data_IF_389368103879
#
_entry.id   IF_389368103879
#
_cell.length_a   1.000
_cell.length_b   1.000
_cell.length_c   1.000
_cell.angle_alpha   90.00
_cell.angle_beta   90.00
_cell.angle_gamma   90.00
#
_symmetry.space_group_name_H-M   'P 1'
#
loop_
_entity.id
_entity.type
_entity.pdbx_description
1 polymer ?
#
# COMPACT_ATOMS: atom_id res chain seq x y z
N UNK A 1 -20.42 -38.12 -29.85
CA UNK A 1 -21.43 -37.04 -29.24
C UNK A 1 -21.17 -36.31 -28.15
N UNK A 2 -19.90 -35.63 -27.38
CA UNK A 2 -19.33 -35.32 -26.68
C UNK A 2 -19.46 -33.57 -26.67
N UNK A 3 -19.66 -32.75 -27.65
CA UNK A 3 -19.02 -32.11 -28.87
C UNK A 3 -19.89 -30.56 -28.67
N UNK A 4 -21.40 -30.57 -28.43
CA UNK A 4 -22.25 -29.51 -28.50
C UNK A 4 -21.78 -28.44 -27.22
N UNK A 5 -21.95 -28.74 -26.06
CA UNK A 5 -21.83 -28.04 -25.10
C UNK A 5 -19.95 -26.99 -25.13
N UNK A 6 -19.65 -28.20 -25.59
CA UNK A 6 -17.75 -27.48 -25.86
C UNK A 6 -17.88 -26.22 -26.96
N UNK A 7 -18.06 -26.86 -27.79
CA UNK A 7 -18.48 -26.09 -29.30
C UNK A 7 -18.70 -24.30 -28.85
N UNK A 8 -20.13 -24.87 -27.94
CA UNK A 8 -21.07 -23.79 -27.69
C UNK A 8 -20.24 -22.60 -26.91
N UNK A 9 -19.76 -23.03 -25.70
CA UNK A 9 -18.66 -22.54 -24.84
C UNK A 9 -17.30 -21.95 -25.83
N UNK A 10 -17.05 -22.33 -26.78
CA UNK A 10 -15.56 -21.96 -27.67
C UNK A 10 -16.53 -20.85 -28.37
N UNK A 11 -17.51 -21.14 -28.88
CA UNK A 11 -17.80 -19.87 -29.58
C UNK A 11 -18.29 -18.49 -28.70
N UNK A 12 -18.87 -18.59 -27.86
CA UNK A 12 -19.24 -17.96 -26.79
C UNK A 12 -17.47 -17.12 -26.23
N UNK A 13 -16.79 -17.65 -26.21
CA UNK A 13 -14.90 -17.17 -25.38
C UNK A 13 -14.77 -16.79 -26.73
N UNK A 14 -14.53 -17.06 -27.48
CA UNK A 14 -14.30 -16.60 -28.87
C UNK A 14 -14.24 -14.92 -28.83
N UNK A 15 -15.01 -14.92 -28.40
CA UNK A 15 -16.12 -13.40 -28.85
C UNK A 15 -14.87 -12.66 -27.44
N UNK A 16 -14.66 -12.92 -26.64
CA UNK A 16 -13.61 -12.41 -25.34
C UNK A 16 -12.97 -12.05 -25.86
N UNK A 17 -12.11 -10.93 -25.59
CA UNK A 17 -10.68 -10.23 -25.68
C UNK A 17 -9.66 -10.67 -24.54
N UNK A 18 -10.34 -10.47 -23.08
CA UNK A 18 -9.36 -10.77 -22.21
C UNK A 18 -9.10 -12.51 -21.70
N UNK A 19 -8.12 -12.89 -21.92
CA UNK A 19 -7.45 -14.13 -21.11
C UNK A 19 -8.27 -14.69 -19.97
N UNK A 20 -8.26 -13.70 -18.83
CA UNK A 20 -8.73 -13.62 -17.38
C UNK A 20 -10.30 -13.97 -17.51
N UNK A 21 -11.04 -13.03 -18.08
CA UNK A 21 -12.54 -12.87 -18.41
C UNK A 21 -12.90 -14.25 -19.17
N UNK A 22 -12.00 -14.80 -20.54
CA UNK A 22 -12.37 -16.09 -21.35
C UNK A 22 -12.88 -17.64 -20.34
N UNK A 23 -11.52 -17.16 -19.29
CA UNK A 23 -11.25 -18.40 -18.42
C UNK A 23 -12.68 -18.41 -17.29
N UNK A 24 -13.09 -17.33 -17.13
CA UNK A 24 -14.38 -17.15 -15.98
C UNK A 24 -15.14 -17.61 -16.88
N UNK A 25 -15.30 -16.99 -17.47
CA UNK A 25 -16.71 -17.13 -18.21
C UNK A 25 -17.08 -17.95 -18.99
N UNK A 26 -15.93 -19.05 -19.54
CA UNK A 26 -15.83 -20.61 -19.62
C UNK A 26 -16.20 -21.61 -18.40
N UNK A 27 -15.59 -21.54 -17.31
CA UNK A 27 -16.06 -21.82 -16.09
C UNK A 27 -17.50 -21.34 -15.33
N UNK A 28 -18.35 -20.32 -15.53
CA UNK A 28 -19.55 -19.59 -15.57
C UNK A 28 -20.33 -20.64 -16.38
N UNK A 29 -20.18 -20.51 -17.48
CA UNK A 29 -21.07 -21.03 -18.44
C UNK A 29 -21.10 -22.88 -18.53
N UNK A 30 -19.96 -23.16 -18.25
CA UNK A 30 -20.08 -24.76 -18.24
C UNK A 30 -21.05 -24.90 -16.13
N UNK A 31 -20.63 -24.31 -15.50
CA UNK A 31 -21.45 -24.65 -14.01
C UNK A 31 -22.91 -24.70 -14.74
N UNK A 32 -23.55 -23.75 -15.49
CA UNK A 32 -24.74 -23.49 -15.79
C UNK A 32 -25.34 -24.17 -16.65
N UNK A 33 -24.91 -24.51 -17.69
CA UNK A 33 -24.93 -25.81 -18.55
C UNK A 33 -25.26 -27.17 -17.73
N UNK A 34 -24.22 -27.73 -17.04
CA UNK A 34 -24.25 -28.63 -16.04
C UNK A 34 -25.09 -28.72 -15.38
N UNK A 35 -26.01 -27.50 -14.38
CA UNK A 35 -27.30 -27.37 -13.56
C UNK A 35 -28.53 -27.35 -14.71
N UNK A 36 -28.88 -27.06 -15.82
CA UNK A 36 -29.32 -26.87 -16.66
C UNK A 36 -29.62 -28.68 -17.01
N UNK A 37 -28.48 -28.86 -17.84
CA UNK A 37 -28.84 -30.30 -17.97
C UNK A 37 -29.45 -31.29 -17.45
N UNK A 38 -28.87 -31.19 -15.62
CA UNK A 38 -29.28 -31.95 -14.26
C UNK A 38 -30.83 -31.72 -14.55
N UNK A 39 -31.23 -30.69 -14.37
CA UNK A 39 -33.09 -30.31 -14.67
C UNK A 39 -33.64 -30.60 -15.45
N UNK A 40 -32.64 -30.74 -16.40
CA UNK A 40 -33.82 -31.76 -18.04
C UNK A 40 -33.67 -33.10 -17.90
N UNK A 41 -32.58 -33.48 -17.16
CA UNK A 41 -32.66 -35.28 -16.46
C UNK A 41 -33.67 -35.19 -15.86
N UNK A 42 -33.81 -35.00 -14.90
CA UNK A 42 -35.01 -34.88 -13.81
C UNK A 42 -35.96 -34.93 -14.25
N UNK A 43 -36.56 -34.45 -15.58
CA UNK A 43 -37.62 -34.31 -16.17
C UNK A 43 -37.70 -35.45 -16.88
N UNK A 44 -36.76 -36.24 -17.00
CA UNK A 44 -36.94 -37.53 -17.38
C UNK A 44 -36.50 -37.93 -19.46
N UNK A 45 -35.59 -36.83 -19.81
CA UNK A 45 -34.62 -36.63 -20.47
C UNK A 45 -33.45 -37.74 -20.56
N UNK A 46 -33.14 -38.22 -21.89
CA UNK A 46 -31.77 -39.03 -22.10
C UNK A 46 -31.18 -38.05 -21.74
N UNK A 47 -29.47 -37.85 -21.28
CA UNK A 47 -28.38 -37.08 -20.96
C UNK A 47 -27.81 -35.81 -22.71
N UNK A 48 -28.14 -37.18 -23.57
CA UNK A 48 -27.75 -36.31 -24.67
C UNK A 48 -29.12 -35.32 -25.32
N UNK A 49 -30.08 -35.59 -25.33
CA UNK A 49 -31.31 -34.95 -24.97
C UNK A 49 -31.18 -33.49 -24.13
N UNK A 50 -31.33 -33.71 -22.86
CA UNK A 50 -30.33 -32.59 -21.79
C UNK A 50 -29.73 -32.01 -21.82
N UNK A 51 -28.38 -31.98 -22.64
CA UNK A 51 -27.21 -31.60 -22.80
C UNK A 51 -27.76 -30.39 -24.18
N UNK A 52 -28.34 -31.34 -24.97
CA UNK A 52 -28.68 -30.56 -26.29
C UNK A 52 -29.90 -29.12 -25.99
N UNK A 53 -30.50 -29.12 -25.08
CA UNK A 53 -31.84 -28.48 -24.79
C UNK A 53 -31.16 -27.14 -23.57
N UNK A 54 -30.12 -27.75 -23.00
CA UNK A 54 -29.38 -27.09 -21.74
C UNK A 54 -28.94 -25.90 -22.91
N UNK A 55 -28.01 -26.28 -24.25
CA UNK A 55 -27.26 -25.27 -24.95
C UNK A 55 -28.84 -24.42 -25.61
N UNK A 56 -29.62 -24.97 -26.24
CA UNK A 56 -30.58 -23.89 -26.61
C UNK A 56 -31.10 -23.29 -26.10
N UNK A 57 -31.52 -23.47 -24.68
CA UNK A 57 -31.76 -22.37 -23.41
C UNK A 57 -30.94 -21.47 -23.53
N UNK A 58 -29.55 -21.28 -23.80
CA UNK A 58 -28.80 -20.28 -23.36
C UNK A 58 -28.33 -19.12 -24.43
N UNK A 59 -29.47 -19.61 -25.72
CA UNK A 59 -29.12 -18.72 -26.67
C UNK A 59 -28.43 -18.98 -27.78
N UNK A 60 -28.52 -17.63 -28.27
CA UNK A 60 -27.06 -17.09 -29.39
C UNK A 60 -25.97 -17.31 -29.14
N UNK A 61 -24.73 -18.04 -29.16
CA UNK A 61 -23.61 -17.73 -28.26
C UNK A 61 -23.03 -16.76 -28.74
N UNK A 62 -22.91 -15.69 -30.02
CA UNK A 62 -22.12 -15.11 -30.53
C UNK A 62 -22.85 -13.92 -29.67
N UNK A 63 -24.05 -13.75 -29.57
CA UNK A 63 -24.88 -12.43 -29.14
C UNK A 63 -24.46 -12.57 -27.56
N UNK A 64 -24.33 -13.94 -26.73
CA UNK A 64 -23.84 -14.23 -25.35
C UNK A 64 -21.90 -13.74 -25.26
N UNK A 65 -22.01 -14.43 -25.96
CA UNK A 65 -20.16 -13.88 -25.81
C UNK A 65 -19.39 -12.09 -26.03
N UNK A 66 -20.76 -11.42 -27.15
CA UNK A 66 -20.51 -10.11 -27.25
C UNK A 66 -20.66 -9.19 -25.50
N UNK A 67 -21.89 -9.79 -24.99
CA UNK A 67 -22.22 -9.37 -23.75
C UNK A 67 -21.40 -9.83 -22.56
N UNK A 68 -20.99 -10.66 -22.88
CA UNK A 68 -19.92 -10.99 -21.41
C UNK A 68 -18.69 -10.41 -21.93
N UNK A 69 -18.26 -10.57 -22.91
CA UNK A 69 -17.04 -9.66 -23.11
C UNK A 69 -17.43 -8.24 -22.27
N UNK A 70 -18.37 -7.41 -22.64
CA UNK A 70 -18.56 -6.09 -22.29
C UNK A 70 -18.77 -6.34 -21.01
N UNK A 71 -19.56 -7.20 -20.06
CA UNK A 71 -19.60 -7.19 -18.90
C UNK A 71 -18.08 -7.65 -17.76
N UNK A 72 -17.35 -8.54 -18.39
CA UNK A 72 -16.00 -9.10 -17.77
C UNK A 72 -14.89 -8.31 -18.60
N UNK A 73 -15.00 -6.76 -19.61
CA UNK A 73 -13.60 -6.52 -19.56
C UNK A 73 -12.96 -6.02 -18.22
N UNK A 74 -11.41 -6.69 -18.16
CA UNK A 74 -10.77 -5.49 -17.49
C UNK A 74 -10.89 -4.17 -17.40
N UNK A 75 -11.17 -3.62 -16.50
CA UNK A 75 -11.30 -1.84 -16.44
C UNK A 75 -9.44 -1.12 -15.69
N UNK A 76 -9.45 -0.10 -16.01
CA UNK A 76 -8.16 0.79 -15.31
C UNK A 76 -8.79 1.62 -14.61
N UNK A 77 -8.31 1.92 -13.41
CA UNK A 77 -8.99 3.17 -12.97
C UNK A 77 -7.82 4.15 -13.34
N UNK A 78 -8.70 5.06 -14.42
CA UNK A 78 -7.33 6.22 -14.86
C UNK A 78 -7.01 7.25 -14.30
N UNK A 79 -8.23 7.56 -13.38
CA UNK A 79 -8.20 8.98 -12.71
C UNK A 79 -6.46 8.38 -11.13
N UNK A 80 -6.79 6.77 -10.94
CA UNK A 80 -5.45 6.32 -9.92
C UNK A 80 -3.83 6.26 -10.99
N UNK A 81 -4.42 6.34 -12.25
CA UNK A 81 -2.75 6.52 -12.93
C UNK A 81 -2.53 8.08 -13.07
N UNK A 82 -3.36 8.41 -13.62
CA UNK A 82 -3.25 10.20 -13.58
C UNK A 82 -2.59 10.51 -12.39
N UNK A 83 -3.25 10.32 -11.26
CA UNK A 83 -2.70 10.81 -9.85
C UNK A 83 -1.48 10.08 -9.48
N UNK A 84 -1.03 9.25 -10.01
CA UNK A 84 0.26 8.33 -9.95
C UNK A 84 1.79 8.80 -11.16
N UNK A 85 0.60 9.24 -11.95
CA UNK A 85 1.78 9.88 -12.74
C UNK A 85 2.19 11.13 -13.06
N UNK A 86 1.06 12.36 -12.32
CA UNK A 86 1.57 13.43 -11.41
C UNK A 86 2.38 13.36 -10.03
N UNK A 87 2.24 12.68 -9.35
CA UNK A 87 3.05 12.53 -8.52
C UNK A 87 4.47 12.04 -8.44
N UNK A 88 4.69 11.06 -9.68
CA UNK A 88 5.75 10.61 -9.93
C UNK A 88 6.81 11.72 -10.82
N UNK A 89 5.92 12.70 -11.69
CA UNK A 89 6.64 13.70 -12.18
C UNK A 89 6.69 14.94 -11.44
N UNK A 90 6.05 15.21 -10.54
CA UNK A 90 6.21 16.29 -8.92
C UNK A 90 7.83 15.84 -7.88
N UNK A 91 7.76 14.41 -8.19
CA UNK A 91 8.83 13.69 -7.71
C UNK A 91 10.33 14.50 -8.29
N UNK A 92 10.14 15.19 -9.60
CA UNK A 92 11.85 14.94 -9.98
C UNK A 92 11.95 16.85 -9.44
N UNK A 93 10.48 17.61 -8.85
CA UNK A 93 10.95 19.17 -8.82
C UNK A 93 11.92 19.33 -7.15
N UNK A 94 11.76 18.52 -6.58
CA UNK A 94 12.86 18.85 -4.98
C UNK A 94 14.13 18.68 -5.50
N UNK A 95 14.60 17.28 -6.92
CA UNK A 95 15.68 17.60 -7.09
C UNK A 95 16.93 17.95 -8.00
N UNK A 96 15.62 19.02 -8.51
CA UNK A 96 15.83 20.04 -9.10
C UNK A 96 16.18 21.40 -8.24
N UNK A 97 15.32 21.51 -7.38
CA UNK A 97 15.70 22.89 -6.29
C UNK A 97 16.36 22.27 -5.49
N UNK A 98 16.67 20.77 -5.12
CA UNK A 98 18.30 20.93 -4.22
C UNK A 98 19.34 21.03 -5.12
N UNK A 99 19.74 21.48 -6.72
CA UNK A 99 20.55 21.60 -7.19
C UNK A 99 21.20 19.62 -7.34
N UNK A 100 20.92 18.57 -7.40
CA UNK A 100 20.97 17.08 -7.37
C UNK A 100 20.46 17.34 -8.80
N UNK A 101 20.10 17.65 -9.69
CA UNK A 101 20.32 17.64 -11.07
C UNK A 101 21.39 17.58 -11.52
N UNK A 102 22.43 18.49 -11.13
CA UNK A 102 23.98 18.78 -11.75
C UNK A 102 24.83 17.46 -11.43
N UNK A 103 24.66 16.69 -10.71
CA UNK A 103 24.95 15.55 -9.96
C UNK A 103 24.29 13.97 -11.10
N UNK A 104 24.89 14.11 -11.95
CA UNK A 104 24.43 12.45 -12.68
C UNK A 104 24.29 11.34 -11.77
N UNK A 105 24.85 11.18 -10.49
CA UNK A 105 24.50 9.90 -9.63
C UNK A 105 23.11 10.19 -9.11
N UNK A 106 22.54 11.01 -9.05
CA UNK A 106 21.56 11.40 -7.59
C UNK A 106 20.17 11.66 -9.01
N UNK A 107 20.59 11.81 -10.28
CA UNK A 107 19.73 12.23 -11.19
C UNK A 107 19.32 10.98 -11.86
N UNK A 108 20.23 10.07 -12.29
CA UNK A 108 20.13 8.60 -12.85
C UNK A 108 19.56 7.78 -11.90
N UNK A 109 20.27 7.92 -10.76
CA UNK A 109 19.40 7.10 -9.29
C UNK A 109 17.36 7.02 -9.44
N UNK A 110 17.22 8.50 -9.57
CA UNK A 110 15.60 9.22 -9.35
C UNK A 110 15.41 8.51 -10.63
N UNK A 111 15.67 8.74 -11.38
CA UNK A 111 14.98 7.87 -12.79
C UNK A 111 14.93 6.50 -12.59
N UNK A 112 15.97 5.88 -11.86
CA UNK A 112 15.88 4.08 -11.98
C UNK A 112 14.56 3.99 -10.52
N UNK A 113 14.58 4.93 -9.64
CA UNK A 113 13.33 4.57 -8.73
C UNK A 113 12.16 4.48 -9.33
N UNK A 114 11.81 5.58 -10.12
CA UNK A 114 10.33 6.05 -10.63
C UNK A 114 10.26 4.55 -11.80
N UNK A 115 11.02 4.22 -12.55
CA UNK A 115 10.77 3.26 -13.17
C UNK A 115 10.91 2.20 -12.84
N UNK A 116 11.10 1.91 -11.23
CA UNK A 116 10.94 0.82 -10.83
C UNK A 116 9.58 0.63 -9.87
N UNK A 117 9.41 1.82 -9.68
CA UNK A 117 8.08 2.23 -9.10
C UNK A 117 6.91 2.11 -10.54
N UNK A 118 6.96 2.10 -11.22
CA UNK A 118 6.03 2.42 -13.00
C UNK A 118 6.15 1.02 -12.79
N UNK A 119 7.32 0.23 -13.10
CA UNK A 119 7.45 -1.08 -13.38
C UNK A 119 6.77 -2.58 -12.12
N UNK A 120 7.17 -1.87 -11.00
CA UNK A 120 6.35 -2.38 -9.87
C UNK A 120 4.64 -2.26 -9.74
N UNK A 121 4.36 -1.07 -10.01
CA UNK A 121 3.20 -1.02 -10.01
C UNK A 121 2.09 -1.76 -11.36
N UNK A 122 2.72 -1.48 -12.35
CA UNK A 122 2.05 -2.72 -13.44
C UNK A 122 1.95 -3.63 -13.51
N UNK A 123 3.35 -4.53 -13.10
CA UNK A 123 3.32 -6.06 -12.45
C UNK A 123 2.52 -6.02 -11.44
N UNK A 124 2.36 -5.76 -10.39
CA UNK A 124 1.62 -5.84 -9.47
C UNK A 124 0.02 -5.52 -10.12
N UNK A 125 -0.12 -5.17 -10.39
CA UNK A 125 -1.35 -4.69 -10.96
C UNK A 125 -1.76 -5.75 -11.75
N UNK A 126 -0.95 -6.37 -12.93
CA UNK A 126 -0.99 -7.47 -14.19
C UNK A 126 -1.60 -8.71 -12.89
N UNK A 127 -1.13 -8.84 -11.82
CA UNK A 127 -1.00 -10.41 -11.37
C UNK A 127 -2.81 -10.57 -10.45
N UNK A 128 -3.72 -11.67 -10.65
CA UNK A 128 -4.67 -11.80 -10.34
C UNK A 128 -4.54 -11.76 -8.40
N UNK A 129 -5.01 -10.50 -8.11
CA UNK A 129 -4.29 -10.76 -6.35
C UNK A 129 -5.89 -11.61 -5.68
N UNK A 130 -6.65 -11.69 -6.48
CA UNK A 130 -7.43 -13.48 -5.36
C UNK A 130 -7.23 -14.88 -5.22
N UNK A 131 -5.25 -15.21 -6.20
CA UNK A 131 -4.61 -16.02 -5.98
C UNK A 131 -3.82 -15.89 -4.45
N UNK A 132 -3.63 -14.09 -4.24
CA UNK A 132 -2.84 -14.04 -3.25
C UNK A 132 -3.86 -14.55 -1.52
N UNK A 133 -5.09 -14.52 -1.90
CA UNK A 133 -5.69 -14.93 -0.67
C UNK A 133 -5.58 -16.15 0.10
N UNK A 134 -4.92 -17.13 -0.96
CA UNK A 134 -4.75 -18.43 -0.07
C UNK A 134 -2.91 -18.65 0.33
N UNK A 135 -2.27 -17.57 -0.04
CA UNK A 135 -0.98 -17.71 0.46
C UNK A 135 -0.63 -16.59 1.16
N UNK A 136 -1.66 -16.01 2.67
CA UNK A 136 -1.10 -15.67 3.50
C UNK A 136 -0.17 -15.78 4.38
N UNK A 137 0.29 -17.60 4.67
CA UNK A 137 1.05 -17.72 5.54
C UNK A 137 2.38 -17.53 4.47
N UNK A 138 2.75 -17.52 3.62
CA UNK A 138 3.76 -17.48 2.53
C UNK A 138 4.24 -16.08 2.64
N UNK A 139 3.47 -15.21 2.78
CA UNK A 139 3.75 -13.64 2.83
C UNK A 139 4.16 -13.66 4.00
N UNK A 140 2.95 -13.86 5.42
CA UNK A 140 4.07 -14.05 6.81
C UNK A 140 5.14 -14.38 6.82
N UNK A 141 5.57 -15.34 6.40
CA UNK A 141 6.97 -15.70 7.25
C UNK A 141 8.10 -15.20 5.87
N UNK A 142 7.74 -14.94 4.81
CA UNK A 142 9.03 -13.56 4.06
C UNK A 142 8.52 -12.71 4.45
N UNK A 143 7.91 -12.17 5.59
CA UNK A 143 8.07 -10.67 6.18
C UNK A 143 8.84 -10.66 7.16
N UNK A 144 8.47 -11.32 8.18
CA UNK A 144 8.88 -11.88 9.41
C UNK A 144 10.52 -12.30 9.00
N UNK A 145 11.00 -13.40 8.09
CA UNK A 145 11.98 -13.91 7.78
C UNK A 145 12.96 -12.45 7.54
N UNK A 146 12.22 -11.66 6.15
CA UNK A 146 13.23 -10.40 6.50
C UNK A 146 13.69 -9.67 7.04
N UNK A 147 12.54 -9.05 8.46
CA UNK A 147 12.92 -8.61 9.69
C UNK A 147 14.29 -9.30 10.44
N UNK A 148 14.15 -11.05 10.19
CA UNK A 148 15.43 -11.69 10.94
C UNK A 148 16.28 -11.63 10.37
N UNK A 149 16.42 -11.17 9.07
CA UNK A 149 17.60 -11.49 8.22
C UNK A 149 18.15 -10.02 8.86
N UNK A 150 17.63 -8.85 8.57
CA UNK A 150 17.98 -7.38 8.93
C UNK A 150 18.42 -7.60 10.67
N UNK A 151 18.06 -8.24 11.58
CA UNK A 151 18.34 -8.18 12.66
C UNK A 151 19.95 -9.38 12.68
N UNK A 152 20.19 -10.26 11.64
CA UNK A 152 21.33 -10.68 12.51
C UNK A 152 22.49 -10.70 11.31
N UNK A 153 21.84 -9.90 9.61
CA UNK A 153 23.07 -9.91 8.46
C UNK A 153 22.61 -8.84 8.06
N UNK A 154 22.48 -7.54 9.01
CA UNK A 154 22.63 -6.07 8.70
C UNK A 154 24.14 -6.02 8.09
N UNK A 155 24.25 -5.20 7.86
CA UNK A 155 26.31 -4.83 6.77
C UNK A 155 25.85 -2.91 7.47
N UNK A 156 25.00 -2.49 7.49
CA UNK A 156 25.36 -1.05 7.78
C UNK A 156 24.39 -0.30 8.62
N UNK A 157 24.63 0.88 9.22
CA UNK A 157 24.41 1.30 10.32
C UNK A 157 23.59 2.92 10.20
N UNK A 158 22.38 3.04 10.08
CA UNK A 158 22.15 4.57 9.54
C UNK A 158 21.00 4.86 10.36
N UNK A 159 21.27 6.14 10.97
CA UNK A 159 20.11 6.49 11.84
C UNK A 159 20.18 5.20 13.26
N UNK A 160 21.28 4.33 13.43
CA UNK A 160 20.31 3.42 14.39
C UNK A 160 19.51 2.29 14.14
N UNK A 161 19.39 2.26 12.57
CA UNK A 161 18.83 0.85 12.25
C UNK A 161 19.29 0.37 11.43
N UNK A 162 19.61 -1.07 11.63
CA UNK A 162 20.13 -1.59 11.21
C UNK A 162 19.92 -1.87 9.46
N UNK A 163 20.55 -1.83 8.59
CA UNK A 163 20.27 -2.16 6.90
C UNK A 163 21.14 -3.20 6.34
N UNK A 164 20.24 -4.07 4.88
CA UNK A 164 21.40 -4.65 4.50
C UNK A 164 21.22 -4.04 3.09
N UNK A 165 22.52 -3.26 2.91
CA UNK A 165 23.02 -3.21 1.62
C UNK A 165 24.03 -4.16 0.79
N UNK A 166 23.25 -4.32 -0.24
CA UNK A 166 23.37 -5.26 -1.54
C UNK A 166 23.97 -4.06 -2.90
N UNK A 167 24.85 -4.19 -3.09
CA UNK A 167 25.27 -3.34 -4.17
C UNK A 167 24.48 -1.84 -3.89
N UNK A 168 23.72 -1.50 -5.10
CA UNK A 168 23.00 -0.08 -5.08
C UNK A 168 21.92 0.04 -4.44
N UNK A 169 21.37 -1.84 -3.65
CA UNK A 169 20.23 -2.04 -2.99
C UNK A 169 20.08 -1.79 -1.68
N UNK A 170 19.42 -0.85 -0.74
CA UNK A 170 19.36 -1.06 0.34
C UNK A 170 18.16 -1.38 0.97
N UNK A 171 18.15 -2.48 1.72
CA UNK A 171 16.68 -3.31 2.11
C UNK A 171 17.04 -2.86 3.91
N UNK A 172 15.54 -2.27 4.01
CA UNK A 172 15.49 -1.60 5.29
C UNK A 172 13.77 -2.40 5.57
N UNK A 173 13.82 -2.39 6.98
CA UNK A 173 12.71 -2.92 7.63
C UNK A 173 11.03 -2.93 6.72
N UNK A 174 11.05 -1.42 6.69
CA UNK A 174 10.29 -0.97 5.36
C UNK A 174 9.38 -2.04 4.82
N UNK A 175 10.72 -2.84 4.42
CA UNK A 175 10.19 -3.47 3.27
C UNK A 175 9.38 -5.09 3.67
N UNK A 176 9.38 -5.30 5.18
CA UNK A 176 8.68 -6.25 5.51
C UNK A 176 7.01 -6.09 5.34
N UNK A 177 6.57 -4.97 5.09
CA UNK A 177 5.30 -4.29 5.11
C UNK A 177 4.73 -4.88 4.13
N UNK A 178 4.71 -4.69 2.88
CA UNK A 178 3.80 -5.66 1.70
C UNK A 178 3.62 -6.80 1.98
N UNK A 179 4.41 -7.46 2.69
CA UNK A 179 3.88 -9.21 2.51
C UNK A 179 3.47 -9.19 4.36
N UNK A 180 3.48 -8.50 4.98
CA UNK A 180 2.61 -8.31 6.24
C UNK A 180 1.38 -8.03 6.14
N UNK A 181 1.21 -6.75 4.97
CA UNK A 181 -0.04 -6.34 4.48
C UNK A 181 -1.06 -7.44 3.62
N UNK A 182 -0.06 -8.26 3.19
CA UNK A 182 -0.94 -9.10 2.23
C UNK A 182 -1.41 -10.48 2.71
N UNK A 183 -0.48 -10.86 4.32
CA UNK A 183 -0.78 -12.00 4.93
C UNK A 183 -2.22 -11.08 6.02
N UNK A 184 -2.03 -10.36 6.62
CA UNK A 184 -3.03 -10.16 7.15
C UNK A 184 -4.51 -9.83 6.46
N UNK A 185 -4.26 -9.35 5.34
CA UNK A 185 -5.61 -9.38 4.35
C UNK A 185 -5.85 -10.87 4.27
N UNK A 186 -5.59 -11.78 4.25
CA UNK A 186 -5.59 -12.91 4.05
C UNK A 186 -6.18 -13.73 5.26
N UNK A 187 -5.34 -13.86 6.40
CA UNK A 187 -5.82 -13.99 8.01
C UNK A 187 -7.51 -13.68 8.35
N UNK A 188 -7.17 -12.22 7.92
CA UNK A 188 -8.86 -11.89 8.46
C UNK A 188 -9.64 -12.13 7.46
N UNK A 189 -9.30 -12.78 6.12
CA UNK A 189 -10.48 -13.19 5.36
C UNK A 189 -10.81 -14.76 5.76
N UNK A 190 -9.54 -15.52 5.71
CA UNK A 190 -10.09 -16.83 5.43
C UNK A 190 -9.81 -17.84 6.95
N UNK A 191 -9.04 -17.11 8.18
CA UNK A 191 -8.98 -17.59 9.40
C UNK A 191 -9.94 -16.94 10.49
N UNK A 192 -10.69 -17.87 11.02
CA UNK A 192 -11.10 -17.59 12.23
C UNK A 192 -9.86 -17.72 13.49
N UNK A 193 -8.89 -17.05 13.67
CA UNK A 193 -7.80 -16.57 14.35
C UNK A 193 -8.67 -16.56 15.84
N UNK A 194 -8.25 -17.59 16.48
CA UNK A 194 -8.19 -17.36 18.34
C UNK A 194 -7.52 -16.49 18.73
N UNK A 195 -8.00 -15.14 19.41
CA UNK A 195 -7.12 -14.25 20.32
C UNK A 195 -5.72 -14.34 20.39
N UNK A 196 -5.59 -15.87 20.75
CA UNK A 196 -3.83 -16.11 21.42
C UNK A 196 -3.23 -16.28 19.91
N UNK A 197 -3.79 -16.77 18.82
CA UNK A 197 -2.95 -16.94 17.62
C UNK A 197 -3.15 -15.47 17.31
N UNK A 198 -4.30 -14.57 16.96
CA UNK A 198 -3.94 -13.30 16.52
C UNK A 198 -2.64 -12.33 17.83
N UNK A 199 -2.73 -12.80 18.97
CA UNK A 199 -1.60 -11.96 19.56
C UNK A 199 -0.76 -12.63 19.34
N UNK A 200 0.03 -13.65 19.43
CA UNK A 200 1.22 -13.95 19.05
C UNK A 200 1.68 -13.84 17.64
N UNK A 201 1.00 -13.85 16.23
CA UNK A 201 0.93 -13.43 15.16
C UNK A 201 1.30 -11.42 15.20
N UNK A 202 0.71 -11.25 16.28
CA UNK A 202 0.82 -9.44 16.24
C UNK A 202 2.05 -9.29 16.57
N UNK A 203 2.10 -9.57 17.96
CA UNK A 203 3.04 -9.35 18.78
C UNK A 203 4.99 -9.86 18.35
N UNK A 204 4.58 -11.10 17.46
CA UNK A 204 6.38 -11.17 16.70
C UNK A 204 6.89 -10.03 15.72
N UNK A 205 6.20 -9.23 14.33
CA UNK A 205 7.13 -8.57 14.31
C UNK A 205 7.11 -7.13 14.59
N UNK A 206 5.99 -6.71 15.73
CA UNK A 206 6.18 -6.02 16.86
C UNK A 206 8.14 -6.00 17.25
N UNK A 207 7.74 -7.55 17.90
CA UNK A 207 9.32 -7.71 18.66
C UNK A 207 10.91 -7.62 17.76
N UNK A 208 10.50 -7.82 16.50
CA UNK A 208 11.37 -7.68 15.77
C UNK A 208 11.74 -6.25 15.23
N UNK A 209 10.64 -5.61 15.23
CA UNK A 209 10.27 -4.05 15.06
C UNK A 209 11.51 -3.05 15.69
N UNK A 210 10.83 -3.64 16.71
CA UNK A 210 11.82 -3.44 18.30
C UNK A 210 12.79 -3.59 18.19
N UNK A 211 13.50 -4.93 18.22
CA UNK A 211 14.93 -5.23 17.94
C UNK A 211 16.08 -4.91 16.85
N UNK A 212 15.09 -4.15 15.58
CA UNK A 212 15.78 -3.40 14.20
C UNK A 212 15.50 -1.77 14.66
N UNK A 213 15.04 -1.31 16.03
CA UNK A 213 15.03 -0.10 16.30
C UNK A 213 14.01 0.67 15.62
N UNK A 214 13.08 -0.11 14.29
CA UNK A 214 12.29 0.67 13.27
C UNK A 214 10.85 0.90 14.10
N UNK A 215 11.00 1.99 14.70
CA UNK A 215 9.58 2.29 15.05
C UNK A 215 8.72 3.20 14.67
N UNK A 216 9.45 3.75 13.72
CA UNK A 216 7.98 4.44 12.45
C UNK A 216 7.46 3.16 11.78
N UNK A 217 8.18 2.20 11.17
CA UNK A 217 7.45 0.84 10.57
C UNK A 217 6.78 0.10 11.87
N UNK A 218 7.38 -0.04 12.92
CA UNK A 218 6.40 -0.39 13.86
C UNK A 218 4.71 0.40 13.68
N UNK A 219 4.64 1.58 13.96
CA UNK A 219 3.55 2.82 13.68
C UNK A 219 2.85 2.29 12.31
N UNK A 220 3.43 2.20 11.38
CA UNK A 220 3.24 1.55 10.38
C UNK A 220 2.39 0.41 10.31
N UNK A 221 2.59 -0.65 10.76
CA UNK A 221 2.42 -2.36 11.03
C UNK A 221 1.24 -1.93 11.49
N UNK A 222 1.20 -1.34 12.92
CA UNK A 222 0.17 -1.49 14.17
C UNK A 222 -1.20 -0.86 13.48
N UNK A 223 -1.18 0.75 12.74
CA UNK A 223 -2.09 1.20 12.38
C UNK A 223 -2.88 0.51 11.49
N UNK A 224 -2.10 -0.48 10.09
CA UNK A 224 -2.36 -1.29 9.40
C UNK A 224 -3.53 -2.33 9.62
N UNK A 225 -2.56 -3.16 10.50
CA UNK A 225 -3.60 -4.14 10.74
C UNK A 225 -4.39 -3.89 12.15
N UNK A 226 -4.88 -2.98 12.62
CA UNK A 226 -6.13 -2.51 13.91
C UNK A 226 -6.90 -1.89 12.25
N UNK A 227 -6.94 -0.98 11.47
CA UNK A 227 -7.78 -0.78 10.62
C UNK A 227 -8.25 -1.82 10.02
N UNK A 228 -7.62 -2.73 9.34
CA UNK A 228 -7.90 -3.86 8.94
C UNK A 228 -8.63 -4.84 9.74
N UNK A 229 -8.43 -5.16 11.17
CA UNK A 229 -9.20 -5.80 11.73
C UNK A 229 -10.82 -4.99 12.13
N UNK A 230 -10.67 -3.79 12.12
CA UNK A 230 -11.87 -3.21 12.43
C UNK A 230 -13.09 -3.42 11.21
N UNK A 231 -12.54 -3.37 9.97
CA UNK A 231 -13.17 -3.98 9.16
C UNK A 231 -13.50 -5.31 8.18
N UNK A 232 -12.59 -6.12 9.31
CA UNK A 232 -12.90 -7.41 9.16
C UNK A 232 -14.09 -7.76 9.36
N UNK A 233 -14.92 -9.01 8.71
CA UNK A 233 -15.49 -10.01 9.63
C UNK A 233 -16.10 -10.13 10.78
N UNK A 234 -15.09 -10.08 11.50
CA UNK A 234 -15.14 -10.36 13.07
C UNK A 234 -16.24 -9.97 13.55
N UNK A 235 -16.86 -10.04 14.41
CA UNK A 235 -17.77 -10.15 15.65
C UNK A 235 -17.73 -8.72 16.18
N UNK A 236 -18.34 -7.65 16.63
CA UNK A 236 -17.79 -6.12 17.44
C UNK A 236 -17.19 -6.76 18.02
N UNK A 237 -17.62 -7.69 19.63
CA UNK A 237 -17.23 -8.37 20.37
C UNK A 237 -16.17 -9.04 20.67
N UNK A 238 -15.41 -9.43 19.77
CA UNK A 238 -14.22 -10.08 19.62
C UNK A 238 -13.20 -8.58 18.82
N UNK A 239 -13.45 -8.17 18.31
CA UNK A 239 -12.78 -6.72 17.48
C UNK A 239 -12.43 -5.81 18.75
N UNK A 240 -13.14 -5.64 19.88
CA UNK A 240 -13.25 -4.93 20.96
C UNK A 240 -12.26 -5.80 21.96
N UNK A 241 -12.75 -6.87 22.00
CA UNK A 241 -11.52 -7.95 22.30
C UNK A 241 -10.18 -8.02 22.71
N UNK A 242 -10.02 -7.81 21.28
CA UNK A 242 -8.43 -8.05 20.44
C UNK A 242 -8.29 -6.53 20.86
N UNK A 243 -8.75 -5.48 20.51
CA UNK A 243 -8.37 -4.29 20.31
C UNK A 243 -7.61 -3.76 22.03
N UNK A 244 -8.71 -4.16 22.96
CA UNK A 244 -8.36 -3.76 24.54
C UNK A 244 -7.53 -4.54 25.23
N UNK A 245 -7.74 -5.83 24.94
CA UNK A 245 -6.15 -6.64 24.92
C UNK A 245 -5.20 -6.23 24.47
N UNK A 246 -5.02 -5.91 23.91
CA UNK A 246 -3.64 -5.55 22.96
C UNK A 246 -3.26 -4.47 23.78
N UNK A 247 -4.23 -3.07 23.68
CA UNK A 247 -3.82 -2.13 24.23
C UNK A 247 -3.49 -1.81 25.56
N UNK A 248 -4.25 -2.65 26.44
CA UNK A 248 -3.63 -3.01 28.03
C UNK A 248 -2.39 -3.86 28.30
N UNK A 249 -2.06 -4.74 27.40
CA UNK A 249 -0.51 -5.38 27.10
C UNK A 249 0.36 -4.12 26.66
N UNK A 250 0.32 -3.48 25.75
CA UNK A 250 0.47 -1.90 25.48
C UNK A 250 1.43 -1.19 26.63
N UNK A 251 0.07 -0.94 27.29
CA UNK A 251 0.06 0.20 28.56
C UNK A 251 0.83 -0.50 29.62
N UNK A 252 0.86 -1.54 30.19
CA UNK A 252 1.65 -2.23 30.97
C UNK A 252 3.10 -2.38 30.56
N UNK A 253 3.01 -2.68 28.87
CA UNK A 253 4.61 -3.07 28.73
C UNK A 253 5.14 -1.45 28.48
N UNK A 254 4.73 -0.50 28.58
CA UNK A 254 4.94 1.34 28.53
C UNK A 254 5.06 1.62 29.84
N UNK A 255 3.95 1.55 30.95
CA UNK A 255 4.82 1.60 32.36
C UNK A 255 6.03 1.39 32.53
N UNK A 256 5.54 -0.56 32.48
CA UNK A 256 7.57 -0.78 32.70
C UNK A 256 8.72 -0.07 31.97
N UNK A 257 8.97 -0.51 30.61
CA UNK A 257 9.29 0.44 30.03
C UNK A 257 10.10 2.10 29.98
N UNK A 258 8.87 2.33 30.59
CA UNK A 258 8.85 4.00 31.58
C UNK A 258 10.10 3.55 31.94
N UNK A 259 10.87 3.40 32.94
CA UNK A 259 11.54 2.93 33.70
C UNK A 259 12.86 2.84 33.30
N UNK A 260 12.86 2.65 31.70
CA UNK A 260 14.47 2.42 30.88
C UNK A 260 14.28 3.55 30.01
N UNK A 261 13.93 4.10 29.84
CA UNK A 261 13.26 5.68 29.45
C UNK A 261 14.62 6.30 29.65
N UNK A 262 15.74 6.43 28.52
CA UNK A 262 17.12 7.28 28.23
C UNK A 262 16.60 8.56 28.25
N UNK A 263 17.47 9.57 29.15
CA UNK A 263 17.09 10.95 29.37
C UNK A 263 16.69 11.64 27.90
N UNK A 264 17.98 11.30 27.09
CA UNK A 264 17.83 11.67 25.62
C UNK A 264 16.45 11.54 24.94
N UNK A 265 15.90 10.71 25.52
CA UNK A 265 14.31 9.99 24.73
C UNK A 265 13.37 10.87 25.12
N UNK A 266 13.57 11.16 26.31
CA UNK A 266 12.36 12.01 27.50
C UNK A 266 12.81 13.71 26.75
N UNK A 267 13.68 13.99 26.42
CA UNK A 267 14.04 15.33 26.02
C UNK A 267 13.44 15.35 24.21
N UNK A 268 13.48 14.55 23.43
CA UNK A 268 12.58 14.53 22.32
C UNK A 268 11.76 14.34 22.12
N UNK A 269 10.54 13.99 23.22
CA UNK A 269 9.53 13.85 23.17
C UNK A 269 8.92 15.48 23.66
N UNK A 270 9.54 15.94 24.99
CA UNK A 270 9.73 17.30 25.23
C UNK A 270 9.70 18.59 24.53
N UNK A 271 10.79 18.14 23.69
CA UNK A 271 11.35 19.18 22.29
C UNK A 271 9.80 19.09 21.36
N UNK A 272 8.94 18.07 20.84
CA UNK A 272 7.95 18.76 20.34
C UNK A 272 7.03 19.53 20.97
N UNK A 273 6.96 19.69 22.16
CA UNK A 273 5.99 20.81 22.62
C UNK A 273 6.66 21.90 23.26
N UNK A 274 7.80 21.88 23.47
CA UNK A 274 8.70 23.48 23.64
C UNK A 274 10.12 23.22 22.94
N UNK A 275 9.61 23.43 21.11
CA UNK A 275 10.79 23.31 20.95
C UNK A 275 12.05 24.18 21.22
N UNK A 276 11.48 25.57 21.23
CA UNK A 276 12.61 26.25 21.86
C UNK A 276 13.33 26.12 22.80
N UNK A 277 12.94 25.65 23.69
CA UNK A 277 13.35 25.66 25.37
C UNK A 277 15.07 24.30 24.43
N UNK A 278 14.61 23.36 23.72
CA UNK A 278 15.57 22.77 23.30
C UNK A 278 16.09 22.81 21.83
N UNK A 279 15.82 24.11 21.58
CA UNK A 279 16.64 24.72 20.39
C UNK A 279 18.05 24.16 19.91
N UNK A 280 18.82 24.52 20.57
CA UNK A 280 19.99 23.73 20.37
C UNK A 280 20.71 22.51 20.11
N UNK A 281 19.40 21.16 20.33
CA UNK A 281 19.37 20.26 20.38
C UNK A 281 18.09 19.57 19.45
N UNK A 282 17.58 18.42 20.08
CA UNK A 282 16.05 17.97 19.77
C UNK A 282 15.06 18.83 19.01
N UNK A 283 14.90 20.32 19.46
CA UNK A 283 14.13 20.99 18.88
C UNK A 283 14.92 21.98 17.71
N UNK A 284 16.00 21.67 17.16
CA UNK A 284 16.31 22.07 16.23
C UNK A 284 16.33 22.28 14.80
N UNK A 285 15.69 20.94 14.37
CA UNK A 285 14.89 20.64 13.05
C UNK A 285 13.11 21.48 13.19
N UNK A 286 13.14 20.96 14.22
CA UNK A 286 11.54 21.58 14.32
C UNK A 286 11.48 23.07 13.87
N UNK A 287 12.10 23.77 14.99
CA UNK A 287 12.04 25.47 14.74
C UNK A 287 12.98 26.05 13.28
N UNK A 288 13.78 25.13 12.56
CA UNK A 288 14.70 25.42 11.17
C UNK A 288 13.30 24.88 10.14
N UNK A 289 12.75 24.02 10.43
CA UNK A 289 11.75 23.82 9.52
C UNK A 289 10.62 24.86 9.26
N UNK A 290 9.90 25.32 10.49
CA UNK A 290 8.83 26.15 10.64
C UNK A 290 9.54 27.15 9.94
N UNK A 291 10.99 27.96 10.29
CA UNK A 291 11.94 29.27 10.15
C UNK A 291 11.43 29.14 8.40
N UNK A 292 11.86 27.83 7.55
CA UNK A 292 12.25 27.97 6.65
C UNK A 292 10.52 28.07 5.88
N UNK A 293 9.92 27.16 6.19
CA UNK A 293 8.66 27.26 5.70
C UNK A 293 7.72 28.83 5.74
N UNK A 294 7.98 29.51 7.38
CA UNK A 294 7.82 31.08 6.78
C UNK A 294 8.26 31.90 6.03
N UNK A 295 9.36 32.02 5.88
CA UNK A 295 10.37 32.10 4.71
C UNK A 295 10.16 31.78 3.22
N UNK A 296 9.25 30.76 2.80
CA UNK A 296 8.87 30.65 1.92
C UNK A 296 7.96 31.39 0.85
N UNK A 297 7.02 32.40 2.17
CA UNK A 297 5.86 32.62 0.84
C UNK A 297 5.06 32.02 0.38
N UNK A 298 3.89 32.37 -0.36
CA UNK A 298 3.03 31.78 -1.46
C UNK A 298 3.81 31.56 -2.38
N UNK A 299 4.66 31.91 -2.45
CA UNK A 299 5.49 31.74 -4.34
C UNK A 299 6.83 30.99 -4.24
N UNK A 300 7.68 31.16 -3.22
CA UNK A 300 8.68 30.60 -2.89
C UNK A 300 9.86 31.21 -2.17
N UNK A 301 10.85 31.20 -2.12
CA UNK A 301 11.83 31.84 -1.44
C UNK A 301 12.66 32.29 -3.03
N UNK A 302 12.94 33.32 -2.86
CA UNK A 302 13.37 33.81 -3.87
C UNK A 302 14.53 35.10 -3.38
N UNK A 303 16.19 35.25 -3.33
CA UNK A 303 17.06 36.05 -2.83
C UNK A 303 17.84 36.68 -3.94
N UNK A 304 17.63 36.24 -5.66
CA UNK A 304 18.13 36.83 -6.59
C UNK A 304 19.41 36.23 -6.98
N UNK A 305 19.93 35.41 -6.02
CA UNK A 305 21.15 34.84 -5.77
C UNK A 305 21.50 33.11 -5.91
N UNK A 306 20.71 32.40 -7.13
CA UNK A 306 21.27 30.98 -7.30
C UNK A 306 20.20 30.06 -6.54
N UNK A 307 20.69 28.88 -6.24
CA UNK A 307 19.33 27.48 -5.65
C UNK A 307 19.70 27.91 -4.60
N UNK A 308 18.27 27.65 -3.94
CA UNK A 308 18.57 27.71 -2.46
C UNK A 308 19.04 26.62 -1.70
N UNK A 309 19.80 27.21 -0.86
CA UNK A 309 21.19 26.70 0.06
C UNK A 309 20.43 25.89 1.22
N UNK A 310 18.95 24.96 0.89
CA UNK A 310 18.35 24.52 1.83
C UNK A 310 19.13 23.19 2.64
N UNK A 311 20.09 23.02 1.81
CA UNK A 311 20.65 21.47 2.20
C UNK A 311 21.96 21.97 3.26
N UNK A 312 22.85 23.08 3.37
CA UNK A 312 23.45 23.47 4.48
C UNK A 312 22.62 23.52 6.04
N UNK A 313 20.94 23.29 6.09
CA UNK A 313 20.50 23.77 6.97
C UNK A 313 19.35 22.83 7.22
N UNK A 314 18.93 21.89 6.38
CA UNK A 314 18.73 20.63 6.93
C UNK A 314 18.97 19.16 6.35
N UNK A 315 19.54 18.22 7.11
CA UNK A 315 20.00 17.11 6.10
C UNK A 315 18.88 16.36 6.30
N UNK A 316 19.16 15.25 5.15
CA UNK A 316 17.87 14.78 4.68
C UNK A 316 17.01 15.54 3.57
N UNK A 317 17.43 16.79 3.39
CA UNK A 317 16.47 17.86 2.62
C UNK A 317 15.61 16.65 1.55
N UNK A 318 16.14 15.99 0.67
CA UNK A 318 15.51 15.21 -0.51
C UNK A 318 14.72 13.95 0.25
N UNK A 319 14.65 13.26 1.53
CA UNK A 319 14.19 12.55 1.91
C UNK A 319 13.01 12.73 3.21
N UNK A 320 13.45 12.74 4.05
CA UNK A 320 11.93 12.86 5.33
C UNK A 320 12.03 14.69 5.32
N UNK A 321 12.44 15.61 5.00
CA UNK A 321 12.13 17.30 4.76
C UNK A 321 11.68 17.17 3.42
N UNK A 322 11.17 16.63 2.43
CA UNK A 322 11.32 16.88 1.33
C UNK A 322 9.95 18.27 1.24
N UNK A 323 8.96 17.79 2.07
CA UNK A 323 8.01 19.00 1.88
C UNK A 323 8.66 20.23 2.25
N UNK A 324 9.09 20.41 2.84
CA UNK A 324 10.39 21.27 3.51
C UNK A 324 10.83 22.00 2.54
N UNK A 325 11.05 21.47 2.24
CA UNK A 325 12.32 21.48 0.97
C UNK A 325 11.47 22.12 -0.57
N UNK A 326 10.66 21.11 -0.70
CA UNK A 326 10.05 21.85 -1.73
C UNK A 326 8.79 23.10 -1.58
N UNK A 327 8.42 23.13 -0.26
CA UNK A 327 7.58 24.97 0.10
C UNK A 327 8.36 25.88 -0.10
N UNK A 328 9.45 25.43 0.94
CA UNK A 328 10.69 26.81 0.01
C UNK A 328 10.96 27.31 -1.12
N UNK A 329 11.38 25.49 -1.65
CA UNK A 329 11.21 26.15 -3.31
C UNK A 329 10.30 26.52 -3.99
N UNK A 330 9.46 25.84 -3.95
CA UNK A 330 8.10 26.63 -5.18
C UNK A 330 6.86 27.61 -3.94
N UNK A 331 6.89 27.50 -2.84
CA UNK A 331 5.79 28.27 -2.41
C UNK A 331 4.92 27.48 -1.53
N UNK A 332 3.98 28.11 -0.59
CA UNK A 332 2.83 27.40 -0.10
C UNK A 332 1.81 26.96 -0.98
N UNK A 333 1.66 28.04 -2.05
CA UNK A 333 0.96 27.45 -3.31
C UNK A 333 1.14 26.57 -4.17
N UNK A 334 2.42 25.92 -4.27
CA UNK A 334 2.57 24.67 -4.54
C UNK A 334 2.70 23.76 -3.44
N UNK A 335 2.72 23.81 -2.35
CA UNK A 335 3.11 22.59 -1.47
C UNK A 335 1.26 21.94 -1.04
N UNK A 336 0.09 23.36 -0.56
CA UNK A 336 -0.97 23.13 -1.18
C UNK A 336 -1.21 21.72 -2.21
N UNK A 337 -1.13 22.63 -3.16
CA UNK A 337 -1.38 21.56 -4.23
C UNK A 337 -0.76 20.54 -4.26
N UNK A 338 0.28 20.03 -4.23
CA UNK A 338 1.41 18.86 -4.12
C UNK A 338 0.49 17.80 -2.98
N UNK A 339 -0.54 18.61 -1.95
CA UNK A 339 -1.18 17.87 -0.63
C UNK A 339 -2.04 17.57 -1.35
N UNK A 340 -2.59 18.63 -1.66
CA UNK A 340 -4.39 18.13 -2.30
C UNK A 340 -3.85 17.23 -3.31
N UNK A 341 -2.94 16.67 -3.82
CA UNK A 341 -3.22 15.35 -4.77
C UNK A 341 -2.68 14.40 -4.19
N UNK A 342 -2.26 14.69 -3.40
CA UNK A 342 -1.32 13.03 -2.44
C UNK A 342 -2.89 12.69 -1.74
N UNK A 343 -3.82 13.60 -1.40
CA UNK A 343 -5.12 13.34 -0.59
C UNK A 343 -6.15 13.06 -1.89
N UNK A 344 -6.10 13.52 -2.99
CA UNK A 344 -6.82 13.06 -3.92
C UNK A 344 -6.85 11.61 -4.14
N UNK A 345 -5.60 11.06 -4.35
CA UNK A 345 -4.55 10.10 -4.27
C UNK A 345 -5.68 8.85 -3.43
N UNK A 346 -5.51 8.91 -2.23
CA UNK A 346 -6.14 8.61 -0.80
C UNK A 346 -7.90 8.53 -0.79
N UNK A 347 -8.40 10.09 -0.84
CA UNK A 347 -9.77 9.84 -1.60
C UNK A 347 -10.32 8.70 -2.59
N UNK A 348 -9.83 8.57 -3.85
CA UNK A 348 -9.65 7.68 -4.65
C UNK A 348 -9.53 6.06 -4.00
N UNK A 349 -8.99 5.65 -3.68
CA UNK A 349 -8.51 4.78 -3.04
C UNK A 349 -9.90 4.31 -2.33
N UNK A 350 -10.10 5.38 -1.37
CA UNK A 350 -11.50 4.85 -0.39
C UNK A 350 -13.05 4.81 -1.34
N UNK A 351 -12.93 5.64 -2.25
CA UNK A 351 -13.81 5.90 -3.30
C UNK A 351 -13.81 4.21 -4.27
N UNK A 352 -12.82 3.41 -4.58
CA UNK A 352 -13.24 2.70 -5.28
C UNK A 352 -13.40 1.69 -3.88
N UNK A 353 -13.58 1.26 -2.34
CA UNK A 353 -13.98 0.71 -1.86
C UNK A 353 -15.64 0.22 -2.37
N UNK A 354 -16.25 1.17 -2.06
CA UNK A 354 -17.95 0.68 -2.63
C UNK A 354 -18.36 -0.10 -3.82
N UNK A 355 -17.18 -0.16 -4.52
CA UNK A 355 -17.27 -0.43 -5.71
C UNK A 355 -17.01 -1.99 -5.88
N UNK A 356 -16.51 -2.45 -4.76
CA UNK A 356 -15.76 -3.90 -4.54
C UNK A 356 -16.98 -4.76 -3.78
N UNK A 357 -16.73 -6.11 -4.25
CA UNK A 357 -17.90 -7.10 -3.97
C UNK A 357 -17.30 -7.83 -2.69
N UNK A 358 -16.14 -8.76 -3.01
CA UNK A 358 -15.22 -9.69 -2.46
C UNK A 358 -14.53 -8.89 -1.32
N UNK A 359 -14.46 -9.61 0.05
CA UNK A 359 -13.96 -9.59 1.31
C UNK A 359 -12.25 -9.28 1.50
N UNK A 360 -11.96 -9.72 0.62
CA UNK A 360 -10.28 -9.83 0.33
C UNK A 360 -9.93 -8.79 -0.03
N UNK A 361 -10.19 -8.58 -1.21
CA UNK A 361 -10.21 -7.00 -1.80
C UNK A 361 -10.83 -5.90 -0.83
N UNK A 362 -11.62 -5.94 -0.22
CA UNK A 362 -12.03 -4.63 0.45
C UNK A 362 -10.95 -4.68 1.59
N UNK A 363 -10.40 -5.58 2.56
CA UNK A 363 -9.44 -5.40 3.25
C UNK A 363 -7.79 -5.05 2.72
N UNK A 364 -7.54 -5.68 0.77
CA UNK A 364 -6.67 -5.34 0.59
C UNK A 364 -6.55 -3.67 0.72
N UNK A 365 -7.86 -3.15 0.09
CA UNK A 365 -7.84 -1.62 -0.16
C UNK A 365 -7.82 -0.84 1.01
N UNK A 366 -8.54 -1.26 2.29
CA UNK A 366 -8.16 -0.71 3.54
C UNK A 366 -7.30 -0.65 3.87
N UNK A 367 -6.36 -1.95 4.20
CA UNK A 367 -4.96 -2.02 4.48
C UNK A 367 -4.07 -0.82 3.95
N UNK A 368 -4.03 -1.00 2.22
CA UNK A 368 -3.35 0.04 0.90
C UNK A 368 -3.56 1.89 1.68
N UNK A 369 -4.75 1.74 1.38
CA UNK A 369 -4.88 3.27 2.27
C UNK A 369 -4.54 3.71 3.65
N UNK A 370 -4.79 2.63 4.44
CA UNK A 370 -4.01 2.92 6.18
C UNK A 370 -2.44 3.00 5.55
N UNK A 371 -1.82 2.28 4.99
CA UNK A 371 0.00 2.43 5.08
C UNK A 371 -0.22 3.34 4.50
N UNK A 372 -0.78 4.39 3.09
CA UNK A 372 -0.24 5.33 2.19
C UNK A 372 -0.86 6.72 2.85
N UNK A 373 -2.26 6.71 3.88
CA UNK A 373 -2.59 7.84 4.43
C UNK A 373 -1.89 8.31 5.61
N UNK A 374 -1.30 7.10 7.06
CA UNK A 374 -0.82 7.18 7.94
C UNK A 374 0.73 7.82 7.35
N UNK A 375 1.51 6.99 6.27
CA UNK A 375 2.69 7.99 5.93
C UNK A 375 2.72 8.95 5.35
N UNK A 376 1.45 9.19 4.66
CA UNK A 376 1.65 11.02 3.80
C UNK A 376 1.09 11.90 5.21
N UNK A 377 -0.17 11.25 6.06
CA UNK A 377 -0.41 12.14 7.27
C UNK A 377 1.41 12.40 8.44
N UNK A 378 1.96 11.48 8.83
CA UNK A 378 2.92 11.46 9.66
C UNK A 378 4.18 12.28 8.46
N UNK A 379 4.22 12.52 7.72
CA UNK A 379 5.69 12.91 7.45
C UNK A 379 4.64 14.39 7.01
N UNK A 380 3.33 15.08 6.86
CA UNK A 380 3.12 16.08 6.80
C UNK A 380 3.20 17.11 8.43
N UNK A 381 2.75 15.86 9.48
CA UNK A 381 2.50 16.30 10.35
C UNK A 381 4.12 16.29 11.47
N UNK A 382 4.36 15.54 10.85
CA UNK A 382 5.84 16.04 11.72
C UNK A 382 6.94 17.07 11.00
N UNK A 383 6.93 17.65 9.76
CA UNK A 383 7.45 18.64 9.42
C UNK A 383 6.66 20.42 9.81
N UNK A 384 5.37 19.86 10.32
CA UNK A 384 4.37 20.86 10.91
C UNK A 384 4.89 20.95 11.98
N UNK A 385 4.88 20.37 13.01
CA UNK A 385 5.55 20.10 14.51
C UNK A 385 4.25 19.40 15.01
N UNK A 386 3.34 18.96 15.15
CA UNK A 386 2.31 18.10 15.16
C UNK A 386 2.59 16.55 15.32
N UNK A 387 3.86 16.07 15.05
CA UNK A 387 4.15 14.48 15.05
C UNK A 387 5.59 14.58 15.46
N UNK A 388 6.19 13.77 16.84
CA UNK A 388 7.35 13.81 16.45
C UNK A 388 8.52 13.09 15.13
N UNK A 389 9.49 14.08 15.21
CA UNK A 389 10.51 13.67 14.14
C UNK A 389 11.33 12.64 14.05
N UNK A 390 10.42 11.91 12.81
CA UNK A 390 10.54 10.62 12.82
C UNK A 390 11.53 9.97 10.96
N UNK A 391 11.88 9.10 10.53
CA UNK A 391 12.14 8.83 9.26
C UNK A 391 10.77 8.29 8.52
N UNK A 392 9.96 8.81 8.35
CA UNK A 392 8.77 8.90 7.30
C UNK A 392 8.35 9.53 6.20
N UNK A 393 9.29 8.77 4.77
CA UNK A 393 9.14 9.56 3.31
C UNK A 393 7.94 9.73 3.68
N UNK A 394 7.71 11.24 2.27
CA UNK A 394 6.65 11.64 1.71
C UNK A 394 6.44 10.40 0.59
N UNK A 395 4.52 9.75 0.39
CA UNK A 395 5.02 9.10 -0.53
C UNK A 395 4.74 9.57 -1.85
N UNK A 396 5.75 8.80 -2.51
CA UNK A 396 6.14 8.97 -3.86
C UNK A 396 6.88 10.39 -4.19
N UNK A 397 7.13 11.22 -3.59
CA UNK A 397 7.75 12.27 -3.74
C UNK A 397 9.45 12.14 -2.88
N UNK A 398 9.57 11.35 -2.34
CA UNK A 398 11.27 11.77 -1.24
C UNK A 398 11.52 10.80 -1.78
N UNK A 399 13.22 11.38 -2.09
CA UNK A 399 14.11 10.29 -2.49
C UNK A 399 14.25 9.07 -1.85
N UNK A 400 13.86 7.90 -2.04
CA UNK A 400 14.25 6.59 -1.96
C UNK A 400 13.18 5.48 -2.69
N UNK A 401 14.44 4.41 -2.90
CA UNK A 401 13.53 3.42 -3.40
C UNK A 401 12.50 2.76 -2.60
N UNK A 402 13.10 2.29 -1.45
CA UNK A 402 12.40 1.00 -0.64
C UNK A 402 10.66 2.05 -0.34
N UNK A 403 10.83 3.24 0.45
CA UNK A 403 9.48 3.78 0.10
C UNK A 403 8.33 3.51 -1.05
N UNK A 404 9.31 4.23 -2.49
CA UNK A 404 8.26 4.23 -3.62
C UNK A 404 8.25 2.62 -4.06
N UNK A 405 8.79 2.08 -3.58
CA UNK A 405 8.56 0.39 -3.87
C UNK A 405 7.23 -0.46 -3.01
N UNK A 406 7.35 0.45 -1.58
CA UNK A 406 6.11 0.21 -1.30
C UNK A 406 4.77 0.48 -1.04
N UNK A 407 4.84 2.13 -1.81
CA UNK A 407 3.60 2.50 -2.16
C UNK A 407 3.07 2.43 -3.76
N UNK A 408 4.67 1.81 -4.25
CA UNK A 408 4.25 1.15 -5.76
C UNK A 408 3.42 -0.44 -5.83
N UNK A 409 3.75 -1.00 -4.46
CA UNK A 409 2.89 -2.53 -4.78
C UNK A 409 1.55 -2.03 -3.82
N UNK A 410 1.66 -1.04 -2.84
CA UNK A 410 -0.11 -0.62 -2.42
C UNK A 410 -0.62 -0.65 -3.68
N UNK A 411 -0.30 0.48 -4.51
CA UNK A 411 -0.84 1.47 -5.52
C UNK A 411 -1.41 0.17 -6.39
N UNK A 412 -0.71 -0.82 -6.89
CA UNK A 412 -0.48 -1.87 -7.76
C UNK A 412 -1.56 -3.08 -7.75
N UNK A 413 -1.53 -3.07 -5.74
CA UNK A 413 -2.77 -3.82 -5.56
C UNK A 413 -3.85 -3.62 -5.44
N UNK A 414 -4.59 -2.21 -5.36
CA UNK A 414 -5.31 -1.18 -5.48
C UNK A 414 -6.16 -1.61 -7.25
N UNK A 415 -4.96 -1.14 -7.74
CA UNK A 415 -5.57 -1.38 -9.02
C UNK A 415 -5.89 -2.78 -9.56
N UNK A 416 -5.31 -3.97 -9.01
CA UNK A 416 -5.16 -5.34 -9.38
C UNK A 416 -6.70 -5.66 -8.62
N UNK A 417 -7.15 -5.24 -7.84
CA UNK A 417 -8.72 -5.16 -7.24
C UNK A 417 -9.53 -4.03 -8.20
N UNK A 418 -9.28 -3.04 -8.23
CA UNK A 418 -10.29 -2.49 -8.98
C UNK A 418 -10.55 -2.94 -10.29
N UNK A 419 -9.62 -3.48 -10.85
CA UNK A 419 -9.39 -4.08 -12.57
C UNK A 419 -10.15 -5.25 -12.64
N UNK A 420 -10.39 -6.55 -11.30
CA UNK A 420 -11.30 -7.57 -11.22
C UNK A 420 -12.25 -7.48 -10.84
N UNK A 421 -12.96 -6.37 -10.69
CA UNK A 421 -13.95 -5.99 -9.30
C UNK A 421 -15.47 -6.50 -10.25
N UNK A 422 -15.60 -6.86 -11.32
CA UNK A 422 -16.65 -7.08 -12.45
C UNK A 422 -16.22 -8.94 -12.95
N UNK A 423 -15.46 -9.43 -12.45
CA UNK A 423 -14.74 -10.82 -12.36
C UNK A 423 -14.96 -11.86 -11.25
N UNK A 424 -16.77 -11.64 -10.06
CA UNK A 424 -17.10 -12.05 -9.32
C UNK A 424 -18.14 -11.78 -9.04
N UNK A 425 -18.68 -13.18 -9.76
CA UNK A 425 -20.15 -13.57 -9.29
C UNK A 425 -20.03 -14.98 -9.25
N UNK A 426 -21.05 -15.63 -8.50
CA UNK A 426 -21.15 -16.89 -8.16
C UNK A 426 -20.12 -18.36 -7.16
N UNK A 427 -20.28 -17.59 -6.08
CA UNK A 427 -20.79 -19.12 -4.85
C UNK A 427 -21.83 -18.34 -3.82
#
# INVERSE_FOLDING_TARGET
>A
MNNKKQIFINEVTDQIKSKEAKAYVAKELNYHLKEAKNTWMEKGLSESEAEEKAVEQMGSPTKLGIQMNKLHRPKVDWWLVILLTTALGLSFLPMVSLGYMEDWHYIIYKILIVLIGVTATVGVMLVDYRKWKKLGWLFYTIGILLLVILMFFSNVMINGMPLLKLGPITIESLMALPFLYLAWASFFTNEKLRVWQFLLLFLSPILLFLAVASIPTLYLYFVMVFVMLWWSKYSKKVKWLITTGTFSIILVIGIVAWQFVKPYQIVRLLALFEPEKYADGAGFMILKSQELMTKAGWFGWFDGFGQPRIKEFIPEAHTNFVFVSFTYSYGWLFGVLLVTILLLFAARMIAIHSKIKDSYGKLLLIGGVALYSIQLLSNIGMVLGFFPLTTMSLPFISYGLMPTVLNAILIGVVLSVYRRKDLICLS
#
